data_IF_134317891634
#
_entry.id   IF_134317891634
#
_cell.length_a   1.000
_cell.length_b   1.000
_cell.length_c   1.000
_cell.angle_alpha   90.00
_cell.angle_beta   90.00
_cell.angle_gamma   90.00
#
_symmetry.space_group_name_H-M   'P 1'
#
loop_
_entity.id
_entity.type
_entity.pdbx_description
1 polymer ?
#
# COMPACT_ATOMS: atom_id res chain seq x y z
N UNK A 1 11.94 -31.31 27.81
CA UNK A 1 12.43 -30.16 28.31
C UNK A 1 12.45 -30.06 29.82
N UNK A 2 13.95 -29.25 29.71
CA UNK A 2 14.29 -28.22 30.73
C UNK A 2 13.89 -27.10 31.08
N UNK A 3 13.43 -27.22 32.51
CA UNK A 3 13.18 -26.22 33.34
C UNK A 3 14.05 -25.82 34.61
N UNK A 4 13.75 -24.63 34.82
CA UNK A 4 14.74 -24.24 35.72
C UNK A 4 13.59 -23.65 36.96
N UNK A 5 14.20 -24.45 38.31
CA UNK A 5 12.99 -24.46 39.10
C UNK A 5 14.00 -23.97 40.25
N UNK A 6 13.71 -22.85 41.18
CA UNK A 6 13.96 -22.13 42.41
C UNK A 6 14.05 -20.77 42.69
N UNK A 7 13.48 -20.45 43.87
CA UNK A 7 13.03 -19.60 44.51
C UNK A 7 13.79 -17.89 43.92
N UNK A 8 15.32 -18.42 43.40
CA UNK A 8 16.10 -17.19 43.41
C UNK A 8 16.57 -17.96 42.01
N UNK A 9 17.53 -17.23 41.34
CA UNK A 9 17.89 -17.44 39.98
C UNK A 9 19.24 -18.29 40.64
N UNK A 10 20.19 -17.58 41.75
CA UNK A 10 20.72 -18.22 41.92
C UNK A 10 20.91 -19.91 42.82
N UNK A 11 19.53 -20.37 42.99
CA UNK A 11 18.78 -21.47 43.87
C UNK A 11 18.52 -22.54 42.54
N UNK A 12 18.25 -21.58 41.40
CA UNK A 12 17.88 -22.58 40.06
C UNK A 12 18.21 -23.83 39.61
N UNK A 13 17.95 -24.99 39.60
CA UNK A 13 18.22 -26.07 39.51
C UNK A 13 17.87 -26.49 38.42
N UNK A 14 18.02 -27.15 37.32
CA UNK A 14 17.79 -27.42 35.60
C UNK A 14 17.06 -28.92 36.39
N UNK A 15 15.70 -28.98 35.95
CA UNK A 15 14.34 -30.04 36.37
C UNK A 15 14.26 -30.86 34.66
N UNK A 16 13.98 -31.80 34.79
CA UNK A 16 14.45 -32.54 33.32
C UNK A 16 13.13 -33.15 33.69
N UNK A 17 11.69 -32.54 32.69
CA UNK A 17 10.30 -33.00 32.32
C UNK A 17 9.94 -33.84 31.13
N UNK A 18 9.83 -34.76 31.41
CA UNK A 18 9.61 -35.83 30.02
C UNK A 18 8.13 -35.76 29.68
N UNK A 19 7.75 -35.45 28.05
CA UNK A 19 6.71 -35.20 27.42
C UNK A 19 6.44 -36.18 26.42
N UNK A 20 5.34 -36.42 26.54
CA UNK A 20 4.84 -37.39 25.27
C UNK A 20 4.28 -36.31 24.24
N UNK A 21 5.02 -36.63 22.50
CA UNK A 21 4.73 -35.47 21.87
C UNK A 21 3.38 -36.00 21.43
N UNK A 22 2.45 -35.26 21.34
CA UNK A 22 0.99 -35.84 20.50
C UNK A 22 0.72 -35.04 19.07
N UNK A 23 1.03 -34.13 18.70
CA UNK A 23 0.94 -33.41 17.36
C UNK A 23 1.88 -32.77 16.95
N UNK A 24 2.26 -32.22 16.12
CA UNK A 24 2.67 -31.25 15.30
C UNK A 24 1.78 -30.52 14.60
N UNK A 25 2.07 -28.84 14.65
CA UNK A 25 1.77 -27.84 14.14
C UNK A 25 2.42 -26.55 13.54
N UNK A 26 1.81 -26.07 12.57
CA UNK A 26 2.21 -25.12 12.06
C UNK A 26 1.65 -23.94 11.45
N UNK A 27 2.04 -22.83 12.05
CA UNK A 27 1.33 -21.64 12.15
C UNK A 27 1.84 -20.88 10.54
N UNK A 28 2.71 -20.91 10.04
CA UNK A 28 2.92 -20.22 8.81
C UNK A 28 4.14 -18.99 9.06
N UNK A 29 4.03 -18.42 10.98
CA UNK A 29 5.36 -18.06 10.70
C UNK A 29 6.26 -19.19 11.49
N UNK A 30 7.35 -18.62 10.76
CA UNK A 30 8.97 -19.51 11.14
C UNK A 30 9.53 -19.33 12.43
N UNK A 31 8.80 -17.90 13.02
CA UNK A 31 9.73 -17.59 14.21
C UNK A 31 8.85 -18.19 15.50
N UNK A 32 7.38 -18.84 14.97
CA UNK A 32 6.27 -19.27 16.11
C UNK A 32 6.82 -20.63 15.85
N UNK A 33 7.21 -21.12 15.13
CA UNK A 33 6.81 -22.71 14.50
C UNK A 33 8.36 -23.39 14.82
N UNK A 34 9.36 -22.52 15.31
CA UNK A 34 10.91 -23.15 15.55
C UNK A 34 10.58 -22.76 17.06
N UNK A 35 9.92 -21.92 17.59
CA UNK A 35 10.26 -21.62 18.75
C UNK A 35 9.55 -21.86 19.98
N UNK A 36 8.12 -21.88 19.50
CA UNK A 36 7.05 -22.69 20.24
C UNK A 36 6.82 -23.83 20.95
N UNK A 37 6.49 -24.34 21.69
CA UNK A 37 5.67 -25.46 22.10
C UNK A 37 4.30 -25.32 22.93
N UNK A 38 3.31 -26.15 22.74
CA UNK A 38 2.04 -26.18 23.81
C UNK A 38 2.23 -27.36 24.47
N UNK A 39 1.86 -27.05 25.74
CA UNK A 39 1.54 -28.10 27.13
C UNK A 39 0.19 -27.92 27.82
N UNK A 40 -0.45 -29.22 28.58
CA UNK A 40 -1.42 -29.07 28.91
C UNK A 40 -1.31 -27.89 30.08
N UNK A 41 -2.62 -27.43 30.19
CA UNK A 41 -2.55 -26.45 31.73
C UNK A 41 -2.26 -26.91 33.06
N UNK A 42 -2.43 -28.24 32.88
CA UNK A 42 -2.34 -28.77 34.24
C UNK A 42 -0.76 -29.19 34.15
N UNK A 43 -0.44 -29.38 33.04
CA UNK A 43 1.34 -29.32 33.20
C UNK A 43 2.12 -28.62 33.46
N UNK A 44 1.29 -27.32 33.28
CA UNK A 44 2.24 -25.90 32.90
C UNK A 44 1.91 -25.41 34.54
N UNK A 45 0.65 -25.31 35.73
CA UNK A 45 0.81 -25.72 37.15
C UNK A 45 1.99 -26.31 37.87
N UNK A 46 2.26 -27.77 37.27
CA UNK A 46 2.90 -28.34 38.46
C UNK A 46 4.20 -28.10 38.07
N UNK A 47 4.59 -27.53 36.48
CA UNK A 47 6.23 -27.38 36.36
C UNK A 47 6.17 -25.69 36.57
N UNK A 48 5.34 -25.06 36.56
CA UNK A 48 5.80 -23.70 36.59
C UNK A 48 5.58 -22.58 37.59
N UNK A 49 4.76 -23.42 38.95
CA UNK A 49 4.42 -23.14 39.79
C UNK A 49 3.73 -21.89 39.74
N UNK A 50 2.50 -21.95 38.96
CA UNK A 50 1.69 -20.65 38.11
C UNK A 50 0.41 -20.91 39.40
N UNK A 51 0.09 -19.69 39.82
CA UNK A 51 -1.11 -19.77 40.32
C UNK A 51 -2.62 -18.88 39.59
N UNK A 52 -3.67 -19.81 40.02
CA UNK A 52 -4.67 -19.32 39.17
C UNK A 52 -5.18 -17.73 38.52
N UNK A 53 -4.93 -17.53 39.92
CA UNK A 53 -4.86 -16.09 39.90
C UNK A 53 -3.65 -15.51 38.66
N UNK A 54 -2.58 -15.96 38.35
CA UNK A 54 -2.15 -15.29 37.31
C UNK A 54 -1.87 -15.68 35.65
N UNK A 55 -3.29 -16.34 35.75
CA UNK A 55 -3.69 -17.04 33.73
C UNK A 55 -4.30 -15.58 33.45
N UNK A 56 -3.73 -15.20 32.17
CA UNK A 56 -4.46 -14.16 31.08
C UNK A 56 -5.02 -15.11 30.31
N UNK A 57 -6.41 -14.57 30.73
CA UNK A 57 -7.63 -15.12 29.82
C UNK A 57 -7.79 -14.63 28.33
N UNK A 58 -7.32 -15.58 27.85
CA UNK A 58 -7.89 -14.73 26.12
C UNK A 58 -8.83 -15.01 25.57
N UNK A 59 -9.50 -13.92 24.48
CA UNK A 59 -10.87 -13.95 24.10
C UNK A 59 -10.22 -13.91 23.05
N UNK A 60 -11.15 -14.68 22.29
CA UNK A 60 -11.04 -15.09 20.30
C UNK A 60 -12.46 -14.13 20.06
N UNK A 61 -12.28 -13.41 19.21
CA UNK A 61 -13.55 -12.20 18.96
C UNK A 61 -13.60 -13.02 16.90
N UNK A 62 -14.71 -13.35 16.77
CA UNK A 62 -15.20 -13.43 15.44
C UNK A 62 -14.53 -12.30 14.04
N UNK A 63 -14.92 -11.39 14.59
CA UNK A 63 -14.71 -9.90 13.52
C UNK A 63 -13.85 -9.09 14.11
N UNK A 64 -12.67 -9.10 13.95
CA UNK A 64 -11.57 -8.23 14.00
C UNK A 64 -11.69 -6.56 14.08
N UNK A 65 -12.50 -6.41 13.39
CA UNK A 65 -12.84 -4.38 13.24
C UNK A 65 -14.12 -4.46 14.08
N UNK A 66 -14.15 -5.52 15.13
CA UNK A 66 -15.08 -5.24 16.57
C UNK A 66 -14.85 -5.04 17.66
N UNK A 67 -13.39 -5.05 17.67
CA UNK A 67 -12.63 -5.09 19.00
C UNK A 67 -12.88 -4.23 19.96
N UNK A 68 -12.84 -3.22 19.71
CA UNK A 68 -13.16 -1.70 20.57
C UNK A 68 -14.40 -2.26 20.81
N UNK A 69 -15.55 -2.66 20.28
CA UNK A 69 -16.99 -3.15 20.83
C UNK A 69 -16.83 -4.24 21.79
N UNK A 70 -16.16 -5.05 21.82
CA UNK A 70 -15.75 -6.11 22.60
C UNK A 70 -14.78 -5.62 23.97
N UNK A 71 -14.16 -4.85 23.94
CA UNK A 71 -13.30 -4.23 24.81
C UNK A 71 -14.22 -3.08 25.77
N UNK A 72 -14.74 -2.63 25.03
CA UNK A 72 -16.18 -1.72 26.03
C UNK A 72 -16.88 -2.60 26.80
N UNK A 73 -17.42 -3.38 26.00
CA UNK A 73 -18.30 -4.94 26.62
C UNK A 73 -17.49 -5.16 28.16
N UNK A 74 -16.36 -5.57 27.58
CA UNK A 74 -15.87 -6.65 28.87
C UNK A 74 -15.57 -5.47 30.23
N UNK A 75 -15.24 -4.21 29.68
CA UNK A 75 -14.86 -2.54 30.51
C UNK A 75 -15.94 -2.36 31.51
N UNK A 76 -17.26 -2.48 31.04
CA UNK A 76 -18.96 -2.50 32.03
C UNK A 76 -18.64 -3.57 32.44
N UNK A 77 -18.42 -5.28 32.08
CA UNK A 77 -18.92 -6.31 32.88
C UNK A 77 -18.24 -7.12 33.93
N UNK A 78 -16.87 -6.54 33.65
CA UNK A 78 -16.01 -6.69 34.70
C UNK A 78 -15.49 -6.06 36.03
N UNK A 79 -14.98 -6.66 37.00
CA UNK A 79 -14.31 -6.34 37.75
C UNK A 79 -13.41 -5.07 37.52
N UNK A 80 -13.11 -3.85 38.23
CA UNK A 80 -11.90 -2.82 38.66
C UNK A 80 -10.56 -3.72 38.63
N UNK A 81 -9.67 -3.76 38.44
CA UNK A 81 -8.62 -4.23 38.43
C UNK A 81 -7.67 -4.94 37.02
N UNK A 82 -8.31 -5.62 36.17
CA UNK A 82 -8.04 -5.91 35.13
C UNK A 82 -7.15 -5.14 34.52
N UNK A 83 -6.36 -5.52 33.33
CA UNK A 83 -5.34 -5.40 32.12
C UNK A 83 -6.07 -5.77 30.97
N UNK A 84 -6.93 -5.12 29.90
CA UNK A 84 -7.19 -5.79 28.68
C UNK A 84 -6.16 -5.15 28.02
N UNK A 85 -5.37 -6.05 26.83
CA UNK A 85 -4.72 -6.04 26.27
C UNK A 85 -5.42 -6.56 24.55
N UNK A 86 -5.67 -5.64 23.79
CA UNK A 86 -6.14 -5.87 22.67
C UNK A 86 -4.62 -6.75 21.52
N UNK A 87 -5.09 -7.55 20.46
CA UNK A 87 -4.14 -8.12 19.73
C UNK A 87 -2.89 -7.01 18.88
N UNK A 88 -4.08 -5.82 19.05
CA UNK A 88 -3.60 -4.35 18.59
C UNK A 88 -2.20 -3.70 19.16
N UNK A 89 -2.76 -4.15 20.62
CA UNK A 89 -1.69 -3.46 21.65
C UNK A 89 -0.66 -4.00 21.73
N UNK A 90 -0.45 -5.33 21.94
CA UNK A 90 0.41 -6.21 22.06
C UNK A 90 1.48 -6.12 20.67
N UNK A 91 0.66 -5.85 19.51
CA UNK A 91 1.93 -5.37 18.34
C UNK A 91 1.51 -3.48 17.96
N UNK A 92 1.61 -2.99 18.63
CA UNK A 92 1.46 -1.60 18.48
C UNK A 92 2.93 -0.98 17.31
N UNK A 93 3.82 -1.63 18.11
CA UNK A 93 5.06 -1.05 16.87
C UNK A 93 4.53 -1.38 14.86
N UNK A 94 3.98 -2.20 15.26
CA UNK A 94 4.12 -2.90 13.57
C UNK A 94 2.56 -2.01 13.21
N UNK A 95 1.73 -2.15 13.40
CA UNK A 95 0.46 -0.99 13.72
C UNK A 95 0.78 0.63 13.11
N UNK A 96 1.69 1.30 14.03
CA UNK A 96 2.03 2.39 13.88
C UNK A 96 2.84 2.45 12.90
N UNK A 97 3.60 1.62 12.34
CA UNK A 97 4.85 1.55 10.84
C UNK A 97 3.28 1.72 10.02
N UNK A 98 2.68 0.59 10.01
CA UNK A 98 1.72 0.40 8.84
C UNK A 98 0.77 1.56 8.90
N UNK A 99 0.53 1.82 9.75
CA UNK A 99 -0.33 2.95 9.50
C UNK A 99 0.38 4.31 8.93
N UNK A 100 2.10 4.48 9.17
CA UNK A 100 2.79 6.03 8.96
C UNK A 100 3.18 4.90 7.15
N UNK A 101 2.90 3.84 6.64
CA UNK A 101 3.12 3.39 5.64
C UNK A 101 2.32 4.03 4.71
N UNK A 102 0.73 3.89 5.09
CA UNK A 102 -0.18 4.48 4.15
C UNK A 102 -0.54 5.73 4.05
N UNK A 103 0.06 6.54 5.05
CA UNK A 103 0.20 7.94 4.84
C UNK A 103 1.29 8.20 3.77
N UNK A 104 2.65 7.80 3.94
CA UNK A 104 3.35 7.65 3.04
C UNK A 104 2.90 7.79 1.76
N UNK A 105 2.81 6.00 1.14
CA UNK A 105 1.82 6.12 0.06
C UNK A 105 0.63 6.92 -0.58
N UNK A 106 0.00 7.69 0.40
CA UNK A 106 -0.95 8.65 -0.11
C UNK A 106 -0.22 10.10 -0.75
N UNK A 107 0.87 10.60 0.24
CA UNK A 107 1.39 11.64 -0.31
C UNK A 107 2.10 11.45 -1.58
N UNK A 108 2.48 10.20 -1.85
CA UNK A 108 3.24 9.65 -3.37
C UNK A 108 1.99 9.42 -4.34
N UNK A 109 0.94 9.10 -4.29
CA UNK A 109 -0.15 8.98 -5.16
C UNK A 109 -0.45 10.60 -5.45
N UNK A 110 -1.10 11.60 -4.31
CA UNK A 110 -0.77 12.78 -4.35
C UNK A 110 0.41 13.79 -5.55
N UNK A 111 1.18 13.44 -5.18
CA UNK A 111 2.08 13.65 -6.31
C UNK A 111 2.24 13.10 -8.10
N UNK A 112 1.92 12.33 -7.77
CA UNK A 112 1.69 11.29 -9.65
C UNK A 112 0.90 12.70 -9.64
N UNK A 113 -0.85 12.55 -8.78
CA UNK A 113 -1.90 13.31 -9.77
C UNK A 113 -1.95 14.81 -9.86
N UNK A 114 -0.76 15.19 -8.87
CA UNK A 114 -0.36 16.64 -9.14
C UNK A 114 0.93 17.03 -10.86
N UNK A 115 1.21 15.78 -10.62
CA UNK A 115 2.77 15.91 -12.09
C UNK A 115 1.76 15.45 -13.19
N UNK A 116 0.40 14.57 -13.36
CA UNK A 116 -0.35 13.69 -14.34
C UNK A 116 -1.23 15.86 -14.51
N UNK A 117 -1.35 16.77 -13.77
CA UNK A 117 -1.94 18.32 -14.01
C UNK A 117 -1.23 18.94 -14.86
N UNK A 118 0.04 18.79 -14.18
CA UNK A 118 1.13 20.04 -14.60
C UNK A 118 0.94 19.51 -16.62
N UNK A 119 1.08 18.09 -16.63
CA UNK A 119 1.18 17.70 -18.36
C UNK A 119 0.23 18.32 -18.91
N UNK A 120 -1.19 18.21 -18.25
CA UNK A 120 -2.78 18.45 -19.42
C UNK A 120 -2.59 19.58 -19.38
N UNK A 121 -2.02 20.61 -18.47
CA UNK A 121 -1.72 22.32 -18.46
C UNK A 121 -0.94 22.25 -19.87
N UNK A 122 0.38 22.02 -19.19
CA UNK A 122 1.31 22.26 -20.64
C UNK A 122 0.67 21.85 -22.20
N UNK A 123 0.35 20.46 -21.90
CA UNK A 123 -0.67 20.29 -23.65
C UNK A 123 -1.38 21.28 -24.14
N UNK A 124 -2.11 21.65 -22.95
CA UNK A 124 -3.35 22.61 -23.65
C UNK A 124 -2.84 23.89 -23.66
N UNK A 125 -1.86 24.48 -23.31
CA UNK A 125 -1.51 25.91 -23.32
C UNK A 125 -0.87 25.31 -24.59
N UNK A 126 -0.03 24.46 -25.32
CA UNK A 126 0.93 23.76 -26.38
C UNK A 126 -0.53 24.18 -27.76
N UNK A 127 -1.78 23.23 -27.43
CA UNK A 127 -2.54 23.28 -28.46
C UNK A 127 -3.38 24.76 -28.52
N UNK A 128 -3.54 25.88 -27.36
CA UNK A 128 -3.83 27.23 -27.37
C UNK A 128 -3.37 27.96 -28.60
N UNK A 129 -1.60 27.42 -28.11
CA UNK A 129 -0.68 28.27 -29.35
C UNK A 129 -0.49 28.37 -30.42
N UNK A 130 -1.01 26.96 -30.68
CA UNK A 130 -1.15 26.22 -32.65
C UNK A 130 -2.59 26.44 -33.18
N UNK A 131 -3.42 26.90 -31.97
CA UNK A 131 -4.89 27.15 -32.66
C UNK A 131 -4.80 28.87 -32.34
N UNK A 132 -3.72 29.36 -31.95
CA UNK A 132 -4.26 31.18 -31.65
C UNK A 132 -4.99 31.74 -32.73
N UNK A 133 -4.52 31.61 -34.24
CA UNK A 133 -4.93 32.28 -35.67
C UNK A 133 -6.61 31.32 -35.20
N UNK A 134 -7.19 30.63 -35.36
CA UNK A 134 -8.48 29.97 -35.70
C UNK A 134 -9.23 31.02 -34.08
N UNK A 135 -8.70 30.82 -32.96
CA UNK A 135 -9.53 31.94 -32.06
C UNK A 135 -9.40 33.50 -32.73
N UNK A 136 -8.76 33.75 -33.18
CA UNK A 136 -8.74 35.40 -33.55
C UNK A 136 -9.93 35.27 -34.43
N UNK A 137 -10.31 34.38 -35.54
CA UNK A 137 -11.26 34.61 -36.69
C UNK A 137 -12.10 34.10 -36.01
N UNK A 138 -12.36 33.68 -34.85
CA UNK A 138 -13.77 33.33 -34.07
C UNK A 138 -13.82 34.43 -33.42
N UNK A 139 -13.17 35.06 -32.81
CA UNK A 139 -13.16 36.31 -31.49
C UNK A 139 -13.68 37.41 -32.68
N UNK A 140 -12.63 37.74 -34.16
CA UNK A 140 -13.30 38.62 -34.98
C UNK A 140 -14.89 38.42 -35.32
N UNK A 141 -15.73 36.92 -35.15
CA UNK A 141 -16.72 36.91 -36.17
C UNK A 141 -17.39 37.09 -35.02
N UNK A 142 -17.61 37.17 -33.37
CA UNK A 142 -18.27 37.67 -32.48
C UNK A 142 -18.74 36.94 -31.54
N UNK A 143 -17.37 35.90 -31.29
CA UNK A 143 -17.31 34.88 -30.57
C UNK A 143 -16.82 35.43 -28.64
N UNK A 144 -17.67 35.42 -28.29
CA UNK A 144 -17.59 35.66 -26.65
C UNK A 144 -16.08 34.64 -25.93
N UNK A 145 -15.36 35.44 -24.96
CA UNK A 145 -14.38 34.91 -24.35
C UNK A 145 -14.96 33.67 -23.44
N UNK A 146 -16.17 33.48 -23.14
CA UNK A 146 -16.35 32.31 -22.70
C UNK A 146 -16.37 30.89 -22.96
N UNK A 147 -17.25 31.44 -24.38
CA UNK A 147 -17.12 30.58 -25.22
C UNK A 147 -15.86 30.02 -25.60
N UNK A 148 -14.79 30.10 -25.75
CA UNK A 148 -13.60 29.46 -26.31
C UNK A 148 -13.17 29.40 -25.21
N UNK A 149 -13.25 30.03 -23.69
CA UNK A 149 -13.10 29.08 -22.61
C UNK A 149 -13.23 27.58 -22.45
N UNK A 150 -15.03 27.69 -22.40
CA UNK A 150 -15.80 26.80 -22.65
C UNK A 150 -15.44 25.79 -23.91
N UNK A 151 -14.58 25.48 -24.79
CA UNK A 151 -14.34 24.78 -26.05
C UNK A 151 -13.16 23.94 -25.19
N UNK A 152 -11.74 24.74 -24.60
CA UNK A 152 -10.70 24.12 -23.97
C UNK A 152 -11.18 24.13 -22.92
N UNK A 153 -12.39 23.68 -22.07
CA UNK A 153 -12.12 23.29 -21.13
C UNK A 153 -13.07 21.58 -20.83
N UNK A 154 -14.07 21.56 -22.10
CA UNK A 154 -14.12 20.39 -22.73
C UNK A 154 -13.64 19.81 -23.21
N UNK A 155 -12.23 20.14 -23.88
CA UNK A 155 -10.93 19.39 -24.42
C UNK A 155 -10.54 18.85 -23.47
N UNK A 156 -10.49 19.19 -22.16
CA UNK A 156 -9.55 19.05 -20.64
C UNK A 156 -10.51 18.11 -20.48
N UNK A 157 -11.61 18.20 -20.25
CA UNK A 157 -12.47 16.80 -19.81
C UNK A 157 -12.71 15.73 -20.68
N UNK A 158 -12.43 15.62 -22.10
CA UNK A 158 -12.47 14.93 -22.36
C UNK A 158 -11.26 14.03 -22.75
N UNK A 159 -10.05 14.70 -22.20
CA UNK A 159 -8.66 14.24 -22.49
C UNK A 159 -8.79 13.54 -21.03
N UNK A 160 -9.43 14.08 -20.04
CA UNK A 160 -9.17 13.64 -18.94
C UNK A 160 -10.31 12.21 -18.33
N UNK A 161 -11.42 12.17 -19.30
CA UNK A 161 -12.18 11.06 -19.01
C UNK A 161 -11.73 9.98 -19.62
N UNK A 162 -11.40 10.21 -21.01
CA UNK A 162 -10.87 9.20 -21.67
C UNK A 162 -9.45 8.27 -20.95
N UNK A 163 -8.98 9.32 -20.20
CA UNK A 163 -7.44 9.34 -19.70
C UNK A 163 -7.72 8.33 -18.43
N UNK A 164 -8.96 8.88 -17.68
CA UNK A 164 -9.48 7.73 -16.56
C UNK A 164 -9.95 6.63 -16.79
N UNK A 165 -10.93 6.82 -17.95
CA UNK A 165 -11.10 5.57 -18.22
C UNK A 165 -9.98 4.20 -19.03
N UNK A 166 -9.04 4.50 -19.35
CA UNK A 166 -7.76 4.06 -19.64
C UNK A 166 -7.76 4.00 -18.64
N UNK A 167 -6.98 4.53 -17.69
CA UNK A 167 -6.10 4.24 -16.09
C UNK A 167 -6.88 3.35 -15.32
N UNK A 168 -7.87 3.19 -15.20
CA UNK A 168 -9.03 2.33 -14.10
C UNK A 168 -9.21 1.51 -15.17
N UNK A 169 -9.06 0.94 -16.30
CA UNK A 169 -9.05 -0.52 -17.05
C UNK A 169 -7.56 -0.89 -16.97
N UNK A 170 -6.82 -0.30 -16.99
CA UNK A 170 -5.71 -0.58 -17.18
C UNK A 170 -5.04 -0.98 -15.64
N UNK A 171 -5.82 -0.15 -14.41
CA UNK A 171 -4.89 -0.38 -13.43
C UNK A 171 -5.73 -1.68 -13.13
N UNK A 172 -7.25 -1.87 -13.11
CA UNK A 172 -7.85 -3.30 -12.61
C UNK A 172 -6.86 -4.32 -13.41
N UNK A 173 -6.75 -4.29 -14.78
CA UNK A 173 -5.89 -5.40 -15.45
C UNK A 173 -4.64 -6.32 -14.71
N UNK A 174 -4.06 -4.49 -14.31
CA UNK A 174 -2.29 -4.59 -13.80
C UNK A 174 -2.51 -5.57 -12.59
N UNK A 175 -3.95 -5.11 -11.64
CA UNK A 175 -4.03 -5.23 -10.35
C UNK A 175 -4.21 -7.29 -10.53
N UNK A 176 -5.06 -7.77 -11.57
CA UNK A 176 -5.34 -8.99 -11.43
C UNK A 176 -4.19 -9.39 -11.89
N UNK A 177 -2.99 -9.16 -12.21
CA UNK A 177 -1.96 -9.67 -13.04
C UNK A 177 -0.51 -9.69 -12.10
N UNK A 178 -0.65 -9.15 -11.08
CA UNK A 178 0.01 -8.28 -10.19
C UNK A 178 1.21 -9.40 -10.08
N UNK A 179 1.09 -11.07 -9.47
CA UNK A 179 1.82 -12.29 -9.86
C UNK A 179 2.82 -12.27 -11.17
N UNK A 180 2.30 -12.15 -12.15
CA UNK A 180 2.84 -12.27 -13.43
C UNK A 180 3.63 -10.89 -13.31
N UNK A 181 3.14 -9.85 -13.42
CA UNK A 181 4.22 -8.64 -13.31
C UNK A 181 5.52 -8.82 -12.24
N UNK A 182 5.04 -9.73 -11.10
CA UNK A 182 5.75 -9.58 -10.20
C UNK A 182 7.16 -10.61 -10.46
N UNK A 183 6.56 -12.11 -11.50
CA UNK A 183 7.65 -13.04 -12.22
C UNK A 183 8.45 -12.39 -13.05
N UNK A 184 7.45 -11.61 -13.76
CA UNK A 184 8.24 -10.76 -15.33
C UNK A 184 9.50 -9.35 -14.38
N UNK A 185 9.40 -8.95 -13.85
CA UNK A 185 10.06 -8.40 -12.99
C UNK A 185 11.57 -8.91 -12.53
N UNK A 186 11.00 -10.09 -11.56
CA UNK A 186 12.15 -10.83 -11.23
C UNK A 186 12.82 -11.62 -12.64
N UNK A 187 12.43 -11.96 -13.62
CA UNK A 187 12.90 -12.37 -14.91
C UNK A 187 13.68 -11.71 -15.10
N UNK A 188 13.09 -10.60 -15.62
CA UNK A 188 14.17 -9.43 -15.83
C UNK A 188 15.79 -8.78 -15.07
N UNK A 189 15.15 -8.54 -13.44
CA UNK A 189 16.48 -8.37 -12.61
C UNK A 189 17.34 -9.52 -12.50
N UNK A 190 16.61 -10.77 -12.58
CA UNK A 190 17.54 -11.73 -12.66
C UNK A 190 18.23 -12.29 -13.70
N UNK A 191 17.68 -11.63 -14.83
CA UNK A 191 18.66 -11.63 -16.26
C UNK A 191 19.82 -10.56 -16.45
N UNK A 192 19.14 -9.55 -15.74
CA UNK A 192 20.62 -8.73 -15.69
C UNK A 192 21.73 -9.17 -15.05
N UNK A 193 21.32 -9.57 -14.12
CA UNK A 193 22.00 -9.91 -12.98
C UNK A 193 22.69 -11.57 -13.37
N UNK A 194 22.29 -12.19 -13.74
CA UNK A 194 23.16 -12.99 -14.43
C UNK A 194 23.97 -12.88 -15.40
N UNK A 195 23.68 -12.07 -16.52
CA UNK A 195 24.15 -11.24 -17.37
C UNK A 195 25.50 -10.37 -16.89
N UNK A 196 25.63 -9.65 -15.59
CA UNK A 196 26.26 -9.16 -15.25
C UNK A 196 27.56 -9.97 -14.00
N UNK A 197 26.78 -11.08 -13.68
CA UNK A 197 27.93 -12.07 -13.47
C UNK A 197 28.57 -12.66 -14.43
N UNK A 198 28.13 -13.11 -15.23
CA UNK A 198 29.02 -13.83 -16.67
C UNK A 198 29.69 -13.10 -17.08
N UNK A 199 29.82 -11.84 -17.34
CA UNK A 199 30.71 -10.71 -17.93
C UNK A 199 31.57 -10.21 -16.85
N UNK A 200 31.41 -9.55 -15.69
CA UNK A 200 32.48 -9.38 -14.78
C UNK A 200 32.99 -10.24 -13.82
N UNK A 201 32.00 -10.76 -13.10
CA UNK A 201 32.05 -11.39 -11.48
C UNK A 201 32.75 -12.64 -12.00
N UNK A 202 32.18 -13.78 -13.14
CA UNK A 202 32.80 -14.87 -13.28
C UNK A 202 34.04 -15.11 -13.65
N UNK A 203 34.86 -13.65 -14.45
CA UNK A 203 36.50 -13.80 -14.97
C UNK A 203 37.07 -13.53 -13.60
N UNK A 204 36.58 -12.80 -12.98
CA UNK A 204 36.87 -12.74 -11.46
C UNK A 204 37.08 -13.92 -10.38
N UNK A 205 36.58 -14.96 -10.44
CA UNK A 205 36.37 -16.26 -9.81
C UNK A 205 35.51 -15.86 -8.67
N UNK A 206 35.06 -15.00 -8.39
CA UNK A 206 34.10 -14.51 -7.76
C UNK A 206 32.71 -15.36 -7.83
N UNK A 207 32.17 -15.69 -6.68
CA UNK A 207 30.60 -16.68 -6.42
C UNK A 207 29.90 -15.91 -7.35
N UNK A 208 28.31 -16.44 -7.33
CA UNK A 208 27.08 -15.78 -8.02
C UNK A 208 26.50 -15.33 -7.05
N UNK A 209 25.90 -13.93 -7.37
CA UNK A 209 24.79 -12.93 -6.78
C UNK A 209 23.68 -13.97 -6.52
N UNK A 210 23.45 -13.84 -4.88
CA UNK A 210 22.07 -14.10 -4.47
C UNK A 210 20.91 -14.35 -5.50
N UNK A 211 19.98 -15.04 -5.42
CA UNK A 211 18.73 -14.81 -6.39
C UNK A 211 17.96 -13.74 -5.78
N UNK A 212 17.28 -12.89 -6.42
CA UNK A 212 16.61 -11.40 -6.31
C UNK A 212 14.93 -12.31 -6.84
N UNK A 213 14.56 -12.47 -5.19
CA UNK A 213 13.31 -13.11 -5.42
C UNK A 213 12.35 -11.73 -4.24
N UNK A 214 11.06 -10.93 -4.91
CA UNK A 214 10.51 -9.97 -4.56
C UNK A 214 9.98 -10.08 -3.45
N UNK A 215 9.13 -11.32 -3.56
CA UNK A 215 8.39 -11.80 -2.46
C UNK A 215 9.22 -13.32 -1.47
N UNK A 216 10.32 -13.41 -1.43
CA UNK A 216 11.03 -14.21 -0.43
C UNK A 216 10.08 -14.74 0.86
N UNK A 217 8.98 -15.90 0.64
CA UNK A 217 7.95 -16.98 0.92
C UNK A 217 8.72 -17.27 2.53
N UNK A 218 10.11 -17.34 2.54
CA UNK A 218 11.17 -17.47 3.70
C UNK A 218 11.01 -16.20 4.79
N UNK A 219 11.12 -15.21 3.99
CA UNK A 219 10.88 -13.89 4.77
C UNK A 219 9.35 -13.17 5.51
N UNK A 220 8.39 -13.35 4.09
CA UNK A 220 7.41 -12.93 3.92
C UNK A 220 6.41 -13.63 4.38
N UNK A 221 6.72 -14.79 4.82
CA UNK A 221 5.29 -15.69 4.54
C UNK A 221 4.36 -15.66 3.70
N UNK A 222 4.35 -15.02 2.26
CA UNK A 222 3.05 -14.97 1.99
C UNK A 222 2.92 -16.03 0.94
N UNK A 223 2.07 -16.95 0.66
CA UNK A 223 1.34 -17.94 -0.19
C UNK A 223 1.41 -16.94 -1.55
N UNK A 224 0.90 -16.14 -1.60
CA UNK A 224 0.59 -14.75 -2.65
C UNK A 224 0.18 -13.53 -1.75
N UNK A 225 0.19 -12.25 -2.90
CA UNK A 225 -0.42 -11.11 -2.87
C UNK A 225 -1.67 -11.22 -3.06
N UNK A 226 -2.48 -10.88 -1.48
CA UNK A 226 -3.80 -10.90 -1.52
C UNK A 226 -4.57 -9.40 -2.23
N UNK A 227 -5.28 -9.93 -3.36
CA UNK A 227 -5.80 -8.40 -3.85
C UNK A 227 -7.00 -7.82 -3.51
N UNK A 228 -7.20 -6.74 -2.67
CA UNK A 228 -8.08 -6.49 -2.12
C UNK A 228 -8.46 -5.07 -2.94
N UNK A 229 -9.00 -4.76 -3.79
CA UNK A 229 -9.74 -3.76 -4.70
C UNK A 229 -10.67 -2.87 -3.74
N UNK A 230 -10.90 -1.85 -3.30
CA UNK A 230 -11.26 -1.16 -2.40
C UNK A 230 -12.08 -0.11 -3.02
N UNK A 231 -13.53 -0.64 -4.18
CA UNK A 231 -14.10 0.24 -4.99
C UNK A 231 -14.23 1.97 -4.72
N UNK A 232 -14.28 2.19 -3.25
CA UNK A 232 -14.21 3.44 -2.73
C UNK A 232 -13.23 4.36 -2.68
N UNK A 233 -11.98 3.84 -3.02
CA UNK A 233 -10.62 4.38 -3.37
C UNK A 233 -10.73 4.32 -4.68
N UNK A 234 -10.56 3.44 -5.70
CA UNK A 234 -10.88 3.78 -7.24
C UNK A 234 -11.88 5.40 -7.57
N UNK A 235 -12.99 4.97 -6.37
CA UNK A 235 -14.28 6.10 -7.31
C UNK A 235 -13.11 7.66 -6.94
N UNK A 236 -12.96 7.76 -5.42
CA UNK A 236 -12.36 8.71 -5.02
C UNK A 236 -11.47 9.25 -6.00
N UNK A 237 -10.54 8.54 -6.22
CA UNK A 237 -8.78 9.08 -7.14
C UNK A 237 -9.54 9.16 -8.71
N UNK A 238 -10.62 8.48 -9.22
CA UNK A 238 -11.14 8.71 -10.65
C UNK A 238 -12.16 10.32 -10.29
N UNK A 239 -12.35 10.62 -9.83
CA UNK A 239 -13.49 11.74 -9.39
C UNK A 239 -12.13 13.16 -9.18
N UNK A 240 -11.57 12.77 -8.38
CA UNK A 240 -10.34 14.03 -8.08
C UNK A 240 -9.61 13.84 -9.65
N UNK A 241 -9.35 12.88 -9.98
CA UNK A 241 -8.72 13.16 -11.18
C UNK A 241 -9.03 14.05 -12.29
N UNK A 242 -10.55 13.76 -12.37
CA UNK A 242 -11.33 14.00 -13.43
C UNK A 242 -11.26 15.88 -13.03
N UNK A 243 -11.74 15.96 -12.01
CA UNK A 243 -11.65 17.49 -11.14
C UNK A 243 -10.64 18.02 -11.32
N UNK A 244 -9.36 17.75 -11.14
CA UNK A 244 -8.21 18.08 -11.59
C UNK A 244 -8.22 18.22 -12.73
N UNK A 245 -8.11 17.66 -14.00
CA UNK A 245 -8.18 18.08 -15.02
C UNK A 245 -8.99 19.18 -15.74
N UNK A 246 -10.15 19.56 -15.34
CA UNK A 246 -10.81 20.42 -15.47
C UNK A 246 -10.09 21.42 -14.95
N UNK A 247 -10.08 21.56 -13.67
CA UNK A 247 -9.32 22.62 -13.38
C UNK A 247 -7.88 22.83 -13.98
N UNK A 248 -7.07 21.90 -14.08
CA UNK A 248 -5.93 22.35 -14.89
C UNK A 248 -6.30 22.75 -16.42
N UNK A 249 -7.17 22.61 -17.17
CA UNK A 249 -7.83 22.57 -18.25
C UNK A 249 -8.22 24.43 -18.07
N UNK A 250 -8.96 24.69 -17.03
CA UNK A 250 -9.45 26.21 -17.14
C UNK A 250 -8.91 27.08 -17.06
N UNK A 251 -7.10 26.96 -16.15
CA UNK A 251 -6.44 28.21 -16.44
C UNK A 251 -5.74 28.78 -18.18
N UNK A 252 -5.22 27.67 -18.82
CA UNK A 252 -4.88 27.88 -20.03
C UNK A 252 -5.86 28.12 -20.95
N UNK A 253 -7.25 28.09 -20.80
CA UNK A 253 -8.15 27.99 -21.65
C UNK A 253 -8.78 29.68 -21.50
N UNK A 254 -8.63 30.34 -20.29
CA UNK A 254 -8.76 31.44 -19.72
C UNK A 254 -8.05 32.70 -20.70
N UNK A 255 -6.74 32.05 -20.17
CA UNK A 255 -5.23 33.04 -21.17
C UNK A 255 -5.57 33.14 -22.51
N UNK A 256 -5.96 31.65 -23.05
CA UNK A 256 -6.43 31.76 -24.36
C UNK A 256 -7.56 32.88 -25.02
N UNK A 257 -8.56 32.90 -23.95
CA UNK A 257 -9.49 33.93 -24.65
C UNK A 257 -9.68 35.22 -24.33
N UNK A 258 -8.33 35.65 -23.55
CA UNK A 258 -7.94 37.11 -23.53
C UNK A 258 -6.81 37.56 -24.47
N UNK A 259 -6.51 36.70 -25.48
CA UNK A 259 -5.26 37.38 -26.85
C UNK A 259 -6.38 37.82 -27.85
N UNK A 260 -5.52 38.84 -27.80
CA UNK A 260 -6.45 40.42 -29.23
C UNK A 260 -5.90 39.57 -30.66
N UNK A 261 -6.75 39.88 -31.10
CA UNK A 261 -6.93 39.39 -32.63
C UNK A 261 -5.84 40.06 -33.56
N UNK A 262 -5.52 41.07 -33.02
CA UNK A 262 -4.81 42.52 -34.29
C UNK A 262 -3.13 42.05 -34.13
N UNK A 263 -3.06 41.83 -33.10
CA UNK A 263 -1.20 41.44 -32.82
C UNK A 263 -0.63 40.40 -33.75
N UNK A 264 -1.01 38.96 -34.11
CA UNK A 264 -0.76 37.94 -34.52
C UNK A 264 -1.02 37.96 -36.02
N UNK A 265 -1.68 38.64 -37.10
CA UNK A 265 -1.50 38.37 -38.32
C UNK A 265 -0.62 39.31 -38.93
N UNK A 266 -0.01 40.21 -38.10
CA UNK A 266 1.08 40.77 -38.88
C UNK A 266 2.52 40.52 -38.63
N UNK A 267 2.92 39.14 -37.94
CA UNK A 267 4.19 38.12 -37.74
C UNK A 267 4.03 37.10 -38.80
N UNK A 268 3.01 37.01 -39.75
CA UNK A 268 3.73 35.77 -40.98
C UNK A 268 3.76 37.43 -42.15
#
# INVERSE_FOLDING_TARGET
MVTFQGRDLASARPKFNLFHVTGLFKTGYWEYDKNMAYISLEAAYRIFDIKEDELTLGLKVDNYYRVDRVVDWVHRNLPIGHYIYTWMDLNRPLFEALQNEKVGIGFVVMLIIVSGAFNIIGSLIMTVMDKRREIGILRALGAKPPLITQVFVIDGLYIGFIGTLIGVFSGFLLTLNIESIFNFFEFVVNGIREMFYFLYLMPMGRPPLPVFELLSDSIYYLEGVPVEIHFKDVFIVSALSLLLSVFAAYYPARKAATLKPVENIRYE
#
